data_IF_448125571935
#
_entry.id   IF_448125571935
#
_cell.length_a   1.000
_cell.length_b   1.000
_cell.length_c   1.000
_cell.angle_alpha   90.00
_cell.angle_beta   90.00
_cell.angle_gamma   90.00
#
_symmetry.space_group_name_H-M   'P 1'
#
loop_
_entity.id
_entity.type
_entity.pdbx_description
1 polymer ?
#
# COMPACT_ATOMS: atom_id res chain seq x y z
N UNK A 1 -23.85 5.77 -3.74
CA UNK A 1 -22.91 6.59 -2.14
C UNK A 1 -21.47 6.70 -2.94
N UNK A 2 -21.07 5.23 -3.31
CA UNK A 2 -19.62 4.81 -3.81
C UNK A 2 -19.23 5.48 -4.87
N UNK A 3 -20.59 5.94 -6.04
CA UNK A 3 -20.67 6.58 -7.39
C UNK A 3 -20.19 8.07 -7.25
N UNK A 4 -20.58 9.13 -5.87
CA UNK A 4 -19.65 10.26 -6.18
C UNK A 4 -18.63 9.86 -5.86
N UNK A 5 -17.54 9.10 -5.41
CA UNK A 5 -16.01 9.08 -5.25
C UNK A 5 -15.50 9.02 -6.17
N UNK A 6 -14.45 9.61 -6.29
CA UNK A 6 -13.45 9.32 -7.66
C UNK A 6 -12.00 9.18 -6.52
N UNK A 7 -10.88 7.78 -6.76
CA UNK A 7 -10.05 7.50 -6.40
C UNK A 7 -8.36 8.35 -7.24
N UNK A 8 -7.68 8.50 -6.41
CA UNK A 8 -6.81 9.40 -6.75
C UNK A 8 -5.57 8.40 -6.01
N UNK A 9 -4.41 8.14 -6.72
CA UNK A 9 -3.21 7.39 -5.86
C UNK A 9 -2.00 8.23 -6.10
N UNK A 10 -1.50 8.45 -5.03
CA UNK A 10 -0.03 8.97 -5.05
C UNK A 10 1.05 8.08 -4.12
N UNK A 11 2.29 8.91 -4.95
CA UNK A 11 3.43 8.16 -3.80
C UNK A 11 4.44 9.02 -3.71
N UNK A 12 5.23 9.36 -2.64
CA UNK A 12 6.67 9.66 -2.45
C UNK A 12 7.20 9.45 -1.44
N UNK A 13 8.03 9.67 -0.92
CA UNK A 13 9.20 8.97 0.21
C UNK A 13 9.47 9.83 1.99
N UNK A 14 8.12 10.82 1.93
CA UNK A 14 7.84 11.70 3.06
C UNK A 14 6.43 11.52 3.24
N UNK A 15 6.03 12.00 4.09
CA UNK A 15 4.35 11.83 4.55
C UNK A 15 3.96 13.61 4.06
N UNK A 16 4.92 14.11 3.36
CA UNK A 16 4.15 15.43 2.39
C UNK A 16 3.58 14.96 1.29
N UNK A 17 2.35 15.37 1.37
CA UNK A 17 1.53 15.33 -0.09
C UNK A 17 2.13 16.28 -1.17
N UNK A 18 2.54 17.11 -1.15
CA UNK A 18 3.28 18.47 -1.87
C UNK A 18 4.75 17.71 -2.23
N UNK A 19 5.18 16.16 -2.03
CA UNK A 19 6.74 15.95 -2.19
C UNK A 19 5.78 14.85 -2.95
N UNK A 20 4.62 14.32 -3.22
CA UNK A 20 4.08 13.10 -3.84
C UNK A 20 3.67 13.51 -5.72
N UNK A 21 3.96 12.19 -6.07
CA UNK A 21 3.78 12.42 -7.20
C UNK A 21 2.67 11.40 -7.50
N UNK A 22 1.82 11.63 -8.64
CA UNK A 22 1.06 11.07 -9.10
C UNK A 22 0.66 9.94 -9.63
N UNK A 23 0.01 8.19 -9.37
CA UNK A 23 0.80 7.36 -9.39
C UNK A 23 -0.12 6.84 -10.65
N UNK A 24 0.08 6.59 -12.11
CA UNK A 24 -0.73 6.35 -13.06
C UNK A 24 -0.92 4.34 -13.17
N UNK A 25 -1.89 4.45 -12.29
CA UNK A 25 -2.97 3.58 -11.95
C UNK A 25 -3.21 2.82 -13.01
N UNK A 26 -2.97 1.14 -13.29
CA UNK A 26 -3.32 0.34 -14.53
C UNK A 26 -2.53 0.51 -15.74
N UNK A 27 -1.18 1.32 -15.41
CA UNK A 27 -0.38 1.92 -16.91
C UNK A 27 0.86 1.01 -16.91
N UNK A 28 0.98 0.62 -17.85
CA UNK A 28 2.10 -0.34 -18.48
C UNK A 28 3.33 0.63 -18.04
N UNK A 29 3.70 2.01 -17.65
CA UNK A 29 4.84 2.57 -17.27
C UNK A 29 4.61 2.60 -15.99
N UNK A 30 5.84 2.35 -14.96
CA UNK A 30 5.92 2.54 -13.25
C UNK A 30 6.21 3.83 -13.32
N UNK A 31 5.91 3.89 -12.08
CA UNK A 31 6.57 5.17 -11.54
C UNK A 31 7.76 4.85 -10.88
N UNK A 32 8.74 5.98 -10.89
CA UNK A 32 10.04 6.47 -10.77
C UNK A 32 10.32 7.15 -9.49
N UNK A 33 10.52 6.73 -7.99
CA UNK A 33 11.05 7.60 -6.76
C UNK A 33 12.33 7.46 -6.35
N UNK A 34 13.07 8.30 -6.45
CA UNK A 34 14.54 8.30 -5.70
C UNK A 34 14.38 9.46 -4.61
N UNK A 35 15.41 9.15 -3.45
CA UNK A 35 15.67 9.96 -2.42
C UNK A 35 16.81 9.27 -1.98
N UNK A 36 17.31 10.32 -0.95
CA UNK A 36 19.12 9.77 -0.16
C UNK A 36 18.96 8.62 0.86
N UNK A 37 17.71 7.76 0.66
CA UNK A 37 17.74 6.30 1.58
C UNK A 37 17.07 5.24 0.49
N UNK A 38 16.02 5.71 -0.69
CA UNK A 38 16.16 4.40 -1.46
C UNK A 38 15.95 4.94 -3.22
N UNK A 39 15.77 3.61 -4.11
CA UNK A 39 15.36 3.77 -5.14
C UNK A 39 14.33 3.30 -5.42
N UNK A 40 13.04 3.75 -6.27
CA UNK A 40 12.02 2.79 -6.32
C UNK A 40 11.26 2.98 -7.39
N UNK A 41 11.19 1.57 -8.42
CA UNK A 41 9.63 1.77 -9.39
C UNK A 41 8.44 1.32 -8.57
N UNK A 42 7.39 1.87 -8.89
CA UNK A 42 6.05 1.19 -8.41
C UNK A 42 5.32 1.54 -9.57
N UNK A 43 3.95 0.42 -9.75
CA UNK A 43 3.02 -0.02 -9.99
C UNK A 43 1.94 0.03 -9.00
N UNK A 44 0.88 0.71 -9.11
CA UNK A 44 -0.53 -0.20 -8.57
C UNK A 44 -1.23 -0.41 -9.48
N UNK A 45 -1.80 -1.25 -9.63
CA UNK A 45 -3.27 -1.59 -9.93
C UNK A 45 -4.25 -1.79 -9.53
N UNK A 46 -5.57 -1.63 -9.81
CA UNK A 46 -6.73 -1.38 -9.25
C UNK A 46 -8.10 -2.10 -10.01
N UNK A 47 -8.58 -3.31 -9.87
CA UNK A 47 -9.61 -3.81 -10.78
C UNK A 47 -10.77 -3.27 -10.70
N UNK A 48 -11.10 -2.82 -11.92
CA UNK A 48 -12.65 -2.22 -11.50
C UNK A 48 -12.48 -0.60 -11.55
N UNK A 49 -11.26 0.41 -11.70
CA UNK A 49 -10.58 1.25 -11.68
C UNK A 49 -11.67 2.83 -11.91
N UNK A 50 -11.98 3.33 -11.21
CA UNK A 50 -12.41 4.90 -11.29
C UNK A 50 -11.82 5.99 -10.69
N UNK A 51 -11.12 6.93 -11.26
CA UNK A 51 -9.79 7.14 -10.79
C UNK A 51 -9.37 8.37 -11.48
N UNK A 52 -8.27 9.08 -10.75
CA UNK A 52 -7.52 10.01 -11.42
C UNK A 52 -5.85 9.42 -11.71
N UNK A 53 -5.22 9.66 -12.84
CA UNK A 53 -6.20 10.26 -13.86
C UNK A 53 -6.88 9.64 -14.29
N UNK A 54 -8.04 10.88 -15.13
CA UNK A 54 -9.29 9.91 -16.09
C UNK A 54 -8.99 9.34 -17.28
N UNK A 55 -7.51 9.09 -17.69
CA UNK A 55 -6.94 8.48 -18.61
C UNK A 55 -6.59 6.75 -18.40
N UNK A 56 -6.56 6.94 -16.94
CA UNK A 56 -6.17 5.17 -16.51
C UNK A 56 -6.78 4.44 -16.87
N UNK A 57 -6.24 3.21 -17.27
CA UNK A 57 -7.02 2.02 -17.83
C UNK A 57 -7.90 1.63 -16.36
N UNK A 58 -9.18 1.16 -16.70
CA UNK A 58 -10.43 0.53 -15.75
C UNK A 58 -9.98 -0.87 -15.27
N UNK A 59 -8.38 -1.44 -15.85
CA UNK A 59 -8.02 -2.60 -15.51
C UNK A 59 -6.82 -2.67 -15.77
N UNK A 60 -6.03 -3.97 -15.41
CA UNK A 60 -4.70 -4.45 -15.90
C UNK A 60 -5.47 -5.90 -16.45
N UNK A 61 -4.22 -6.74 -17.42
CA UNK A 61 -4.22 -7.57 -17.72
C UNK A 61 -3.61 -8.73 -16.52
N UNK A 62 -2.55 -7.95 -15.85
CA UNK A 62 -2.19 -8.86 -14.50
C UNK A 62 -3.63 -9.84 -13.29
N UNK A 63 -4.73 -9.12 -13.50
CA UNK A 63 -5.85 -9.62 -12.85
C UNK A 63 -6.24 -10.48 -13.47
N UNK A 64 -6.48 -10.80 -14.79
CA UNK A 64 -6.38 -12.01 -15.80
C UNK A 64 -5.38 -13.20 -15.72
N UNK A 65 -4.10 -12.99 -15.03
CA UNK A 65 -2.86 -13.84 -14.60
C UNK A 65 -3.59 -15.08 -13.83
N UNK A 66 -3.58 -16.39 -13.88
CA UNK A 66 -3.93 -17.88 -13.21
C UNK A 66 -4.38 -17.26 -11.83
N UNK A 67 -3.34 -16.87 -11.40
CA UNK A 67 -3.16 -16.48 -9.66
C UNK A 67 -4.04 -15.89 -8.83
N UNK A 68 -3.78 -14.88 -10.08
CA UNK A 68 -4.80 -13.68 -9.36
C UNK A 68 -6.10 -13.58 -9.82
N UNK A 69 -6.76 -14.40 -11.11
CA UNK A 69 -8.00 -14.78 -11.27
C UNK A 69 -8.10 -15.80 -10.19
N UNK A 70 -7.73 -16.62 -9.95
CA UNK A 70 -8.29 -17.18 -8.81
C UNK A 70 -8.41 -16.88 -7.47
N UNK A 71 -8.03 -16.25 -6.91
CA UNK A 71 -8.16 -15.68 -5.95
C UNK A 71 -9.10 -14.17 -5.99
N UNK A 72 -9.33 -13.71 -7.21
CA UNK A 72 -10.28 -12.72 -7.74
C UNK A 72 -9.38 -11.04 -6.94
N UNK A 73 -8.28 -11.20 -7.02
CA UNK A 73 -7.40 -10.16 -6.39
C UNK A 73 -8.30 -8.75 -6.75
N UNK A 74 -8.25 -7.78 -6.08
CA UNK A 74 -8.59 -6.61 -6.44
C UNK A 74 -8.00 -5.46 -6.59
N UNK A 75 -6.72 -5.58 -5.95
CA UNK A 75 -5.73 -5.09 -6.48
C UNK A 75 -4.35 -4.73 -6.05
N UNK A 76 -3.24 -4.28 -6.31
CA UNK A 76 -1.70 -5.18 -6.43
C UNK A 76 -0.79 -3.51 -6.02
N UNK A 77 0.08 -3.85 -5.11
CA UNK A 77 1.29 -2.96 -4.99
C UNK A 77 2.36 -3.32 -5.30
N UNK A 78 3.10 -3.54 -6.91
CA UNK A 78 4.28 -4.24 -7.01
C UNK A 78 5.44 -2.52 -7.07
N UNK A 79 6.46 -3.07 -6.07
CA UNK A 79 7.50 -1.97 -6.61
C UNK A 79 9.04 -3.04 -6.25
N UNK A 80 9.68 -2.26 -7.51
CA UNK A 80 10.98 -2.82 -7.05
C UNK A 80 11.59 -1.33 -6.51
N UNK A 81 12.55 -2.10 -5.56
CA UNK A 81 13.65 -1.05 -4.55
C UNK A 81 14.94 -1.68 -4.31
N UNK A 82 16.03 -0.41 -4.22
CA UNK A 82 17.20 -0.77 -4.26
C UNK A 82 17.23 0.15 -2.81
N UNK A 83 18.03 0.20 -1.68
CA UNK A 83 18.53 0.69 -0.63
C UNK A 83 19.58 1.40 -0.92
N UNK A 84 19.95 2.70 -0.02
CA UNK A 84 21.01 3.00 -0.35
C UNK A 84 21.57 2.88 1.12
N UNK A 85 21.25 2.37 2.16
CA UNK A 85 22.38 1.78 3.73
C UNK A 85 21.48 0.47 3.77
N UNK A 86 22.06 -0.29 4.43
CA UNK A 86 21.29 -1.60 5.20
C UNK A 86 20.72 -1.73 5.82
N UNK A 87 19.50 -2.39 5.46
CA UNK A 87 18.27 -2.48 7.01
C UNK A 87 18.49 -3.77 7.40
N UNK A 88 18.10 -4.03 9.03
CA UNK A 88 18.41 -5.17 9.83
C UNK A 88 16.85 -5.83 9.28
N UNK A 89 16.35 -7.06 9.36
CA UNK A 89 15.40 -7.42 8.37
C UNK A 89 14.02 -7.26 9.26
N UNK A 90 14.42 -7.39 10.57
CA UNK A 90 13.12 -6.91 11.69
C UNK A 90 12.66 -5.20 12.03
N UNK A 91 13.16 -4.43 10.91
CA UNK A 91 13.27 -2.75 11.02
C UNK A 91 12.84 -2.83 9.39
N UNK A 92 12.66 -3.15 8.62
CA UNK A 92 12.06 -2.82 7.28
C UNK A 92 10.87 -3.56 7.76
N UNK A 93 10.09 -2.38 7.69
CA UNK A 93 8.74 -2.89 8.16
C UNK A 93 7.97 -2.25 6.92
N UNK A 94 6.68 -2.92 6.22
CA UNK A 94 5.63 -2.74 5.09
C UNK A 94 4.18 -2.74 6.12
N UNK A 95 2.64 -2.22 5.62
CA UNK A 95 1.89 -2.36 5.93
C UNK A 95 1.07 -0.43 6.16
N UNK A 96 -0.16 -0.34 6.82
CA UNK A 96 -0.78 0.50 7.32
C UNK A 96 -0.42 1.36 8.21
N UNK A 97 -0.61 3.18 7.87
CA UNK A 97 -0.69 3.78 9.10
C UNK A 97 -2.01 5.24 9.00
N UNK A 98 -1.92 6.06 9.96
CA UNK A 98 -3.39 6.70 10.07
C UNK A 98 -2.52 8.03 10.84
N UNK A 99 -2.83 9.34 9.99
CA UNK A 99 -2.58 10.80 10.69
C UNK A 99 -3.37 10.88 11.88
N UNK A 100 -4.63 10.69 11.68
CA UNK A 100 -5.66 10.50 12.82
C UNK A 100 -6.23 9.91 13.32
N UNK A 101 -6.67 9.91 14.82
CA UNK A 101 -7.56 8.55 15.28
C UNK A 101 -8.78 8.32 14.58
N UNK A 102 -8.96 6.88 14.64
CA UNK A 102 -9.81 6.16 13.53
C UNK A 102 -11.10 5.41 15.07
N UNK A 103 -10.63 5.40 15.98
CA UNK A 103 -11.48 4.77 17.36
C UNK A 103 -13.13 4.72 17.25
N UNK A 104 -13.49 6.01 16.95
CA UNK A 104 -15.02 6.40 16.59
C UNK A 104 -15.23 6.19 15.30
N UNK A 105 -14.68 5.72 14.56
CA UNK A 105 -15.45 5.84 13.01
C UNK A 105 -15.52 3.80 12.84
N UNK A 106 -14.68 3.08 14.10
CA UNK A 106 -14.41 1.69 13.80
C UNK A 106 -16.21 1.12 13.74
N UNK A 107 -16.62 0.54 12.71
CA UNK A 107 -17.45 -0.68 13.00
C UNK A 107 -17.77 -1.09 14.02
N UNK A 108 -18.89 -1.38 14.70
CA UNK A 108 -19.40 -2.85 15.84
C UNK A 108 -18.69 -3.72 14.58
N UNK A 109 -17.83 -4.38 16.49
CA UNK A 109 -17.13 -5.69 16.12
C UNK A 109 -16.44 -5.41 15.23
N UNK A 110 -15.29 -4.66 15.14
CA UNK A 110 -13.60 -4.50 14.64
C UNK A 110 -12.57 -5.36 15.06
N UNK A 111 -12.88 -5.12 16.52
CA UNK A 111 -12.17 -6.41 17.13
C UNK A 111 -12.20 -7.70 16.76
N UNK A 112 -13.45 -8.36 15.75
CA UNK A 112 -13.46 -9.16 15.66
C UNK A 112 -12.48 -9.52 14.28
N UNK A 113 -13.10 -8.53 13.40
CA UNK A 113 -12.26 -8.14 11.89
C UNK A 113 -10.90 -7.98 11.88
N UNK A 114 -10.59 -7.60 13.26
CA UNK A 114 -9.04 -7.46 13.27
C UNK A 114 -8.33 -8.53 13.81
N UNK A 115 -8.79 -9.15 14.46
CA UNK A 115 -8.90 -10.65 15.06
C UNK A 115 -9.12 -11.49 13.62
N UNK A 116 -9.68 -11.51 12.84
CA UNK A 116 -9.36 -11.99 11.34
C UNK A 116 -8.51 -11.50 10.70
N UNK A 117 -8.07 -10.36 10.73
CA UNK A 117 -6.84 -10.09 9.68
C UNK A 117 -5.89 -10.48 10.44
N UNK A 118 -5.27 -10.47 11.70
CA UNK A 118 -4.57 -11.22 12.17
C UNK A 118 -4.09 -12.79 12.23
N UNK A 119 -5.53 -13.44 12.21
CA UNK A 119 -5.41 -15.11 12.39
C UNK A 119 -5.50 -15.29 10.86
N UNK A 120 -5.80 -14.72 10.15
CA UNK A 120 -6.18 -15.57 8.76
C UNK A 120 -5.61 -14.98 7.16
N UNK A 121 -5.08 -13.39 7.61
CA UNK A 121 -4.28 -12.63 6.52
C UNK A 121 -2.67 -12.88 6.59
N UNK A 122 -2.63 -11.85 8.15
CA UNK A 122 -1.01 -11.80 7.92
C UNK A 122 -0.73 -11.67 9.72
N UNK A 123 -0.25 -13.02 9.99
CA UNK A 123 0.19 -12.72 11.71
C UNK A 123 1.00 -12.56 11.87
N UNK A 124 1.76 -11.53 11.15
CA UNK A 124 2.81 -10.59 11.54
C UNK A 124 3.31 -9.13 11.57
N UNK A 125 1.36 -9.13 11.53
CA UNK A 125 0.82 -7.49 11.84
C UNK A 125 1.10 -7.32 13.22
N UNK A 126 1.82 -5.79 13.94
CA UNK A 126 1.85 -5.61 15.02
C UNK A 126 1.26 -4.06 14.69
N UNK A 127 -0.07 -3.69 16.13
CA UNK A 127 -0.39 -2.33 15.59
C UNK A 127 -1.30 -1.92 16.84
N UNK A 128 -1.58 -0.62 17.02
CA UNK A 128 -2.41 -0.27 17.73
C UNK A 128 -3.12 1.10 16.69
N UNK A 129 -5.13 0.42 16.87
CA UNK A 129 -5.62 0.76 16.12
C UNK A 129 -6.67 2.14 16.22
N UNK A 130 -6.47 1.82 18.09
CA UNK A 130 -7.41 3.01 18.81
C UNK A 130 -5.96 4.43 19.41
N UNK A 131 -5.38 3.74 19.12
CA UNK A 131 -3.72 5.27 18.99
C UNK A 131 -4.44 6.35 18.29
N UNK A 132 -3.59 7.60 18.74
CA UNK A 132 -3.96 8.95 18.22
C UNK A 132 -3.85 8.69 16.93
N UNK A 133 -2.40 8.32 16.41
CA UNK A 133 -2.00 7.78 15.50
C UNK A 133 -1.88 6.40 15.18
N UNK A 134 -2.82 5.87 14.57
CA UNK A 134 -2.94 4.22 14.60
C UNK A 134 -2.01 3.85 13.12
N UNK A 135 -1.76 2.26 13.67
CA UNK A 135 -0.59 1.74 12.84
C UNK A 135 -0.96 0.26 12.96
N UNK A 136 -0.74 -0.47 11.11
CA UNK A 136 -0.40 -1.55 11.48
C UNK A 136 0.88 -1.92 10.44
N UNK A 137 1.90 -2.06 11.43
CA UNK A 137 3.25 -2.87 10.10
C UNK A 137 3.37 -4.47 10.39
N UNK A 138 4.03 -4.91 9.73
CA UNK A 138 4.77 -5.62 9.78
C UNK A 138 6.15 -5.99 9.13
N UNK A 139 6.94 -6.54 9.46
CA UNK A 139 8.27 -6.94 8.76
C UNK A 139 7.63 -7.09 7.41
N UNK A 140 8.94 -6.78 6.53
CA UNK A 140 8.07 -6.46 5.05
C UNK A 140 8.23 -8.22 4.65
N UNK A 141 9.31 -9.11 5.04
CA UNK A 141 9.48 -10.31 4.39
C UNK A 141 8.44 -11.03 4.59
N UNK A 142 7.61 -11.05 5.63
CA UNK A 142 6.14 -11.79 6.41
C UNK A 142 4.69 -10.73 5.75
N UNK A 143 4.95 -9.56 5.31
CA UNK A 143 3.32 -8.95 4.91
C UNK A 143 3.47 -8.61 3.72
N UNK A 144 4.33 -9.30 2.29
CA UNK A 144 4.28 -8.79 1.53
C UNK A 144 4.00 -10.50 0.53
N UNK A 145 3.03 -10.83 -0.37
CA UNK A 145 2.82 -12.26 -0.69
C UNK A 145 3.74 -12.16 -2.26
N UNK A 146 4.63 -11.52 -2.61
CA UNK A 146 6.11 -12.12 -3.37
C UNK A 146 6.96 -11.03 -3.20
N UNK A 147 8.14 -11.92 -2.77
CA UNK A 147 9.62 -11.24 -2.40
C UNK A 147 10.55 -11.87 -3.63
N UNK A 148 10.84 -10.97 -4.07
CA UNK A 148 12.24 -11.46 -5.11
C UNK A 148 13.27 -10.83 -4.88
N UNK A 149 14.29 -11.59 -4.28
CA UNK A 149 15.55 -11.07 -4.57
C UNK A 149 16.60 -10.65 -5.77
N UNK A 150 16.74 -10.05 -5.85
CA UNK A 150 17.83 -9.58 -7.30
C UNK A 150 19.18 -9.21 -7.28
N UNK A 151 19.86 -8.59 -7.91
CA UNK A 151 21.20 -8.36 -7.38
C UNK A 151 21.63 -6.35 -7.65
N UNK A 152 22.81 -6.44 -7.77
CA UNK A 152 23.46 -5.20 -7.71
C UNK A 152 23.31 -4.66 -8.92
N UNK A 153 23.20 -5.62 -9.88
CA UNK A 153 22.56 -5.37 -11.43
C UNK A 153 21.32 -5.08 -11.88
N UNK A 154 20.89 -3.66 -11.82
CA UNK A 154 19.55 -3.58 -11.14
C UNK A 154 18.45 -3.92 -12.22
N UNK A 155 17.46 -4.66 -12.39
CA UNK A 155 16.78 -5.23 -13.90
C UNK A 155 15.73 -4.12 -14.04
N UNK A 156 14.87 -4.00 -12.84
CA UNK A 156 13.40 -3.58 -12.71
C UNK A 156 13.69 -2.06 -12.10
N UNK A 157 15.12 -1.08 -11.78
CA UNK A 157 15.25 -0.16 -11.62
C UNK A 157 15.94 0.73 -12.28
N UNK A 158 15.61 0.21 -13.69
CA UNK A 158 16.58 0.53 -15.01
C UNK A 158 16.20 2.22 -15.29
N UNK A 159 17.30 2.70 -15.65
CA UNK A 159 16.98 4.24 -16.04
C UNK A 159 16.73 4.61 -17.41
N UNK A 160 17.70 3.41 -18.32
CA UNK A 160 17.03 3.57 -19.87
C UNK A 160 15.59 3.70 -20.28
N UNK A 161 14.36 4.59 -20.22
CA UNK A 161 13.11 4.63 -20.74
C UNK A 161 12.91 3.96 -21.63
N UNK A 162 13.92 3.04 -22.79
CA UNK A 162 13.54 2.67 -23.32
C UNK A 162 13.23 1.24 -23.54
N UNK A 163 12.93 0.24 -22.01
CA UNK A 163 12.39 -0.68 -21.95
C UNK A 163 10.50 -0.02 -21.68
N UNK A 164 10.19 0.22 -22.29
CA UNK A 164 8.62 0.77 -21.76
C UNK A 164 7.57 -0.47 -21.13
N UNK A 165 7.78 -1.40 -20.90
CA UNK A 165 7.52 -2.41 -20.23
C UNK A 165 8.03 -3.27 -18.99
N UNK A 166 8.95 -2.49 -18.04
CA UNK A 166 9.49 -3.03 -16.64
C UNK A 166 7.72 -3.37 -16.11
N UNK A 167 7.21 -4.39 -16.67
CA UNK A 167 5.69 -4.98 -15.90
C UNK A 167 5.74 -5.24 -14.67
N UNK A 168 6.55 -4.80 -13.92
CA UNK A 168 7.27 -4.94 -12.49
C UNK A 168 6.03 -6.71 -11.60
N UNK A 169 6.27 -7.70 -12.73
CA UNK A 169 6.06 -8.96 -12.65
C UNK A 169 6.99 -10.09 -12.17
N UNK A 170 6.90 -10.09 -10.50
CA UNK A 170 7.55 -11.01 -9.94
C UNK A 170 6.76 -12.43 -9.57
N UNK A 171 8.04 -13.04 -9.62
CA UNK A 171 8.27 -14.67 -8.94
C UNK A 171 8.64 -14.60 -7.79
N UNK A 172 8.06 -15.58 -6.45
CA UNK A 172 8.91 -15.33 -5.18
C UNK A 172 10.15 -15.98 -5.75
N UNK A 173 11.06 -15.96 -4.78
CA UNK A 173 12.71 -16.26 -5.42
C UNK A 173 13.53 -15.44 -5.06
N UNK A 174 14.39 -15.38 -6.45
CA UNK A 174 15.19 -14.20 -6.89
C UNK A 174 16.16 -14.50 -8.65
N UNK A 175 16.83 -13.65 -8.62
CA UNK A 175 17.70 -13.92 -9.88
C UNK A 175 18.66 -15.57 -9.15
N UNK A 176 19.41 -15.62 -9.95
CA UNK A 176 20.70 -16.65 -9.81
C UNK A 176 21.02 -16.44 -8.38
N UNK A 177 22.04 -15.20 -8.36
CA UNK A 177 22.62 -14.52 -7.16
C UNK A 177 21.64 -14.56 -5.63
N UNK A 178 20.49 -13.94 -6.03
CA UNK A 178 19.54 -13.58 -4.99
C UNK A 178 19.01 -15.07 -4.63
N UNK A 179 18.97 -16.05 -5.52
CA UNK A 179 17.93 -17.46 -5.31
C UNK A 179 19.14 -17.99 -4.26
N UNK A 180 20.54 -18.06 -4.78
CA UNK A 180 21.70 -18.42 -4.13
C UNK A 180 21.60 -17.83 -2.97
N UNK A 181 21.93 -16.97 -2.35
CA UNK A 181 21.78 -15.73 -1.14
C UNK A 181 20.30 -16.41 0.16
N UNK A 182 19.10 -16.78 -0.86
CA UNK A 182 17.65 -17.13 -0.20
C UNK A 182 18.29 -18.26 0.61
N UNK A 183 18.79 -19.44 -0.20
CA UNK A 183 19.58 -20.64 0.19
C UNK A 183 20.28 -21.20 1.29
N UNK A 184 21.27 -19.75 1.46
CA UNK A 184 22.40 -19.93 2.57
C UNK A 184 21.79 -19.21 3.50
N UNK A 185 21.03 -18.16 3.87
CA UNK A 185 19.93 -17.95 4.63
C UNK A 185 18.62 -18.81 4.98
N UNK A 186 18.87 -20.05 4.34
CA UNK A 186 17.65 -21.17 4.58
C UNK A 186 16.54 -20.58 4.68
N UNK A 187 15.99 -19.50 3.75
CA UNK A 187 15.03 -18.98 3.33
C UNK A 187 13.81 -19.65 2.61
N UNK A 188 12.70 -20.09 2.77
CA UNK A 188 12.12 -20.97 1.99
C UNK A 188 11.68 -20.68 0.58
N UNK A 189 11.33 -21.99 -0.13
CA UNK A 189 11.04 -21.16 -1.71
C UNK A 189 9.63 -20.77 -2.13
N UNK A 190 8.85 -21.23 -1.26
CA UNK A 190 7.27 -20.69 -1.13
C UNK A 190 6.71 -20.03 -0.10
N UNK A 191 6.05 -19.18 -0.82
CA UNK A 191 5.80 -17.90 -0.46
C UNK A 191 5.31 -18.11 1.59
N UNK A 192 4.00 -19.18 1.66
CA UNK A 192 3.66 -19.19 2.90
C UNK A 192 4.91 -20.04 3.84
N UNK A 193 5.75 -20.69 3.61
CA UNK A 193 6.74 -20.85 4.83
C UNK A 193 7.79 -19.61 4.26
N UNK A 194 8.35 -18.90 3.43
CA UNK A 194 8.82 -17.44 3.64
C UNK A 194 8.40 -16.61 4.53
N UNK A 195 7.01 -16.54 4.56
CA UNK A 195 6.29 -15.62 5.41
C UNK A 195 6.51 -16.05 6.98
N UNK A 196 6.25 -17.51 7.16
CA UNK A 196 6.54 -18.07 8.42
C UNK A 196 7.91 -17.97 8.67
N UNK A 197 8.65 -18.10 8.04
CA UNK A 197 10.08 -17.91 8.28
C UNK A 197 10.47 -16.08 9.21
N UNK A 198 9.86 -15.41 7.93
CA UNK A 198 9.85 -13.99 8.67
C UNK A 198 9.22 -13.77 9.85
N UNK A 199 8.70 -14.58 10.72
CA UNK A 199 8.04 -13.70 12.15
C UNK A 199 8.56 -14.37 12.85
N UNK A 200 9.75 -15.06 12.20
CA UNK A 200 10.66 -15.44 13.58
C UNK A 200 11.39 -14.71 13.67
N UNK A 201 11.87 -14.17 15.39
CA UNK A 201 12.58 -13.28 15.90
C UNK A 201 14.42 -13.41 15.31
N UNK A 202 14.50 -14.87 15.60
CA UNK A 202 16.40 -15.22 14.76
C UNK A 202 16.42 -14.41 13.78
N UNK A 203 14.90 -15.03 12.82
CA UNK A 203 15.69 -15.46 10.92
C UNK A 203 15.16 -13.76 10.86
N UNK A 204 14.53 -13.02 11.46
CA UNK A 204 14.87 -11.72 11.13
C UNK A 204 15.79 -11.19 11.59
N UNK A 205 16.32 -11.73 12.59
CA UNK A 205 17.96 -10.54 12.81
C UNK A 205 19.18 -11.00 12.20
N UNK A 206 18.62 -12.41 11.59
CA UNK A 206 20.12 -13.00 10.76
C UNK A 206 19.93 -12.47 8.89
N UNK A 207 18.29 -11.29 9.03
CA UNK A 207 18.91 -11.10 7.58
C UNK A 207 18.90 -9.51 7.53
N UNK A 208 19.44 -9.31 6.28
CA UNK A 208 19.85 -8.02 5.93
C UNK A 208 19.13 -7.75 4.81
N UNK A 209 18.84 -6.72 4.74
CA UNK A 209 18.28 -6.18 3.47
C UNK A 209 19.61 -4.50 3.03
N UNK A 210 20.51 -5.40 2.09
CA UNK A 210 21.37 -5.37 1.87
C UNK A 210 21.45 -3.54 0.90
N UNK A 211 22.60 -2.70 1.32
CA UNK A 211 22.21 -1.89 -0.05
C UNK A 211 22.66 -2.08 -1.27
N UNK A 212 22.20 -1.30 -2.37
CA UNK A 212 22.29 -1.88 -3.52
C UNK A 212 21.84 -2.86 -4.06
N UNK A 213 20.99 -3.96 -3.81
CA UNK A 213 20.88 -5.03 -4.02
C UNK A 213 19.51 -4.43 -4.51
N UNK A 214 18.86 -4.54 -5.41
CA UNK A 214 17.27 -4.97 -5.92
C UNK A 214 16.51 -6.15 -5.48
N UNK A 215 15.53 -5.38 -4.66
CA UNK A 215 14.53 -6.31 -4.51
C UNK A 215 13.02 -6.09 -5.30
N UNK A 216 12.31 -6.97 -5.26
CA UNK A 216 11.00 -6.50 -5.68
C UNK A 216 10.10 -7.60 -4.73
N UNK A 217 8.86 -6.35 -4.94
CA UNK A 217 7.68 -6.59 -4.02
C UNK A 217 6.65 -6.76 -5.16
N UNK A 218 5.47 -7.68 -4.24
CA UNK A 218 4.28 -7.47 -4.75
C UNK A 218 3.41 -7.78 -3.47
N UNK A 219 2.08 -7.03 -3.45
CA UNK A 219 1.42 -6.74 -2.26
C UNK A 219 -0.14 -7.04 -3.22
N UNK A 220 -0.57 -7.95 -3.17
CA UNK A 220 -2.18 -7.89 -3.19
C UNK A 220 -3.16 -9.07 -2.32
N UNK A 221 -4.81 -8.51 -2.79
CA UNK A 221 -5.23 -9.38 -2.24
C UNK A 221 -7.12 -8.81 -2.66
N UNK A 222 -7.55 -10.15 -2.41
CA UNK A 222 -9.20 -9.86 -3.08
C UNK A 222 -10.10 -8.86 -1.99
N UNK A 223 -9.12 -8.62 -0.58
CA UNK A 223 -9.70 -7.55 0.31
C UNK A 223 -10.70 -6.60 0.51
N UNK A 224 -9.79 -5.72 -0.38
CA UNK A 224 -10.37 -4.16 -0.26
C UNK A 224 -10.88 -4.25 -1.83
N UNK A 225 -11.91 -3.96 -2.01
CA UNK A 225 -12.47 -3.21 -3.55
C UNK A 225 -12.64 -1.92 -3.66
N UNK A 226 -12.08 -1.12 -4.12
CA UNK A 226 -11.94 0.00 -3.97
C UNK A 226 -12.99 0.36 -5.30
N UNK A 227 -13.29 -0.30 -6.32
CA UNK A 227 -14.89 0.06 -7.10
C UNK A 227 -16.14 -0.14 -5.91
N UNK A 228 -16.27 -1.19 -5.25
CA UNK A 228 -17.58 -0.77 -3.99
C UNK A 228 -17.17 -0.03 -2.85
N UNK A 229 -15.73 0.11 -2.64
CA UNK A 229 -15.47 0.67 -1.08
C UNK A 229 -16.09 -0.31 -0.32
N UNK A 230 -15.53 -1.98 -0.51
CA UNK A 230 -16.09 -2.88 0.49
C UNK A 230 -14.81 -3.98 0.78
N UNK A 231 -14.79 -3.69 2.44
CA UNK A 231 -13.73 -5.06 2.78
C UNK A 231 -14.52 -6.11 3.16
N UNK A 232 -13.82 -6.57 1.94
CA UNK A 232 -14.47 -8.62 1.83
C UNK A 232 -13.21 -9.03 3.03
N UNK A 233 -14.33 -9.66 3.88
CA UNK A 233 -13.25 -10.50 4.87
C UNK A 233 -13.93 -12.08 4.30
N UNK A 234 -13.56 -13.47 4.85
CA UNK A 234 -13.83 -14.93 4.58
C UNK A 234 -15.54 -14.62 5.85
N UNK A 235 -16.55 -14.97 4.73
CA UNK A 235 -17.59 -15.21 5.60
C UNK A 235 -18.41 -13.45 5.82
N UNK A 236 -17.88 -12.65 5.53
CA UNK A 236 -18.52 -11.11 5.30
C UNK A 236 -17.91 -9.87 4.63
N UNK A 237 -18.99 -9.59 4.21
CA UNK A 237 -18.66 -8.09 3.33
C UNK A 237 -19.15 -6.85 3.97
N UNK A 238 -17.97 -6.04 4.61
CA UNK A 238 -18.35 -4.53 5.15
C UNK A 238 -18.15 -3.23 4.05
N UNK A 239 -19.42 -2.61 3.68
CA UNK A 239 -19.28 -1.72 3.05
C UNK A 239 -18.39 -0.41 4.15
N UNK A 240 -17.48 0.00 3.25
CA UNK A 240 -16.48 0.85 4.28
C UNK A 240 -17.06 2.37 4.09
N UNK A 241 -17.86 2.78 3.29
CA UNK A 241 -18.22 4.06 3.15
C UNK A 241 -19.74 4.78 4.24
N UNK A 242 -20.20 3.16 4.83
CA UNK A 242 -21.05 3.31 6.03
C UNK A 242 -20.07 3.73 6.73
N UNK A 243 -19.39 3.86 7.13
CA UNK A 243 -18.28 3.89 8.39
C UNK A 243 -17.33 5.32 8.08
N UNK A 244 -17.44 5.64 6.58
CA UNK A 244 -16.54 6.69 6.14
C UNK A 244 -17.03 8.24 6.04
N UNK A 245 -18.50 8.16 6.31
CA UNK A 245 -19.42 8.59 6.64
C UNK A 245 -18.94 10.62 6.83
N UNK A 246 -19.31 11.64 5.60
CA UNK A 246 -19.41 13.00 6.43
C UNK A 246 -20.58 13.09 6.68
N UNK A 247 -21.32 12.32 8.26
CA UNK A 247 -22.17 12.89 8.58
C UNK A 247 -21.56 13.79 9.86
N UNK A 248 -21.73 15.36 9.42
CA UNK A 248 -22.12 15.63 10.40
C UNK A 248 -22.34 15.30 12.37
N UNK A 249 -21.86 15.71 12.81
CA UNK A 249 -22.27 15.04 13.70
C UNK A 249 -23.39 15.50 14.67
N UNK A 250 -23.91 13.78 14.93
CA UNK A 250 -25.24 14.02 15.64
C UNK A 250 -24.68 14.81 16.89
N UNK A 251 -26.12 16.14 16.58
CA UNK A 251 -26.67 16.69 17.72
C UNK A 251 -25.24 17.16 19.13
N UNK A 252 -24.54 18.23 18.75
CA UNK A 252 -24.37 18.02 20.43
C UNK A 252 -25.49 19.02 20.56
N UNK A 253 -26.44 18.84 21.54
CA UNK A 253 -27.78 19.86 22.03
C UNK A 253 -26.82 21.15 22.84
N UNK A 254 -27.05 21.90 21.54
CA UNK A 254 -26.32 23.41 22.25
C UNK A 254 -25.60 24.06 21.21
N UNK A 255 -24.79 24.24 20.04
CA UNK A 255 -24.20 24.59 18.95
C UNK A 255 -24.90 24.61 18.01
N UNK A 256 -25.14 25.87 17.22
CA UNK A 256 -25.62 26.09 16.19
C UNK A 256 -24.60 25.98 14.64
N UNK A 257 -24.80 25.21 14.09
CA UNK A 257 -24.03 24.95 12.96
C UNK A 257 -23.92 25.22 11.83
N UNK A 258 -22.90 26.11 12.13
CA UNK A 258 -22.26 27.50 10.24
C UNK A 258 -21.27 27.04 10.21
N UNK A 259 -20.25 25.65 10.83
CA UNK A 259 -18.43 25.90 10.61
C UNK A 259 -18.56 24.93 10.84
N UNK A 260 -19.13 24.06 10.34
CA UNK A 260 -18.12 22.48 10.26
C UNK A 260 -17.96 21.81 8.62
N UNK A 261 -16.81 22.50 8.04
CA UNK A 261 -16.19 22.12 6.41
C UNK A 261 -16.46 20.26 6.98
N UNK A 262 -17.08 19.38 6.21
CA UNK A 262 -17.33 18.09 6.65
C UNK A 262 -15.39 17.79 5.65
N UNK A 263 -15.11 16.72 6.40
CA UNK A 263 -13.73 15.83 5.70
C UNK A 263 -13.96 15.53 4.34
N UNK A 264 -13.01 16.54 3.25
CA UNK A 264 -13.47 16.54 1.96
C UNK A 264 -12.42 15.25 1.14
N UNK A 265 -11.72 14.89 1.93
CA UNK A 265 -10.83 13.83 1.27
C UNK A 265 -11.03 12.50 2.31
N UNK A 266 -10.46 11.25 2.01
CA UNK A 266 -10.15 10.59 2.76
C UNK A 266 -8.67 9.58 2.69
N UNK A 267 -7.80 9.19 2.98
CA UNK A 267 -6.83 8.33 2.86
C UNK A 267 -6.68 7.19 3.43
N UNK A 268 -6.55 6.30 2.66
CA UNK A 268 -5.57 4.66 2.88
C UNK A 268 -4.15 4.71 2.79
N UNK A 269 -3.30 4.93 3.74
CA UNK A 269 -2.06 5.04 3.53
C UNK A 269 -1.20 3.15 3.52
N UNK A 270 -0.43 3.37 2.25
CA UNK A 270 0.31 2.26 2.63
C UNK A 270 2.30 2.77 2.75
N UNK A 271 3.07 2.25 4.03
CA UNK A 271 3.79 2.86 3.90
C UNK A 271 5.29 1.62 4.11
N UNK A 272 6.14 2.10 3.24
CA UNK A 272 7.30 1.12 3.69
C UNK A 272 8.37 2.31 4.45
N UNK A 273 8.91 1.49 5.76
CA UNK A 273 9.63 1.96 6.62
C UNK A 273 10.85 1.56 7.10
N UNK A 274 11.44 2.24 7.49
CA UNK A 274 12.68 1.97 8.72
C UNK A 274 12.49 2.35 10.14
N UNK A 275 12.02 1.13 10.74
CA UNK A 275 11.54 1.32 11.92
C UNK A 275 13.01 2.17 12.99
N UNK A 276 14.36 1.68 12.70
CA UNK A 276 15.34 2.11 13.66
C UNK A 276 15.98 3.45 13.74
N UNK A 277 15.32 3.90 12.47
CA UNK A 277 15.51 5.58 12.27
C UNK A 277 14.53 6.30 12.28
N UNK A 278 13.03 5.64 12.17
CA UNK A 278 11.90 6.55 11.80
C UNK A 278 11.85 7.01 10.65
N UNK A 279 12.76 6.28 9.38
CA UNK A 279 12.77 6.75 8.22
C UNK A 279 11.60 5.97 7.41
N UNK A 280 10.23 7.29 6.61
CA UNK A 280 9.84 7.07 5.87
C UNK A 280 10.59 6.60 4.71
N UNK A 281 10.32 5.50 3.42
CA UNK A 281 11.08 4.89 2.41
C UNK A 281 10.25 4.67 1.19
N UNK A 282 8.93 4.45 1.30
CA UNK A 282 8.19 4.84 0.43
C UNK A 282 6.66 5.22 1.26
N UNK A 283 5.55 5.68 0.77
CA UNK A 283 4.69 5.88 1.09
C UNK A 283 3.87 6.06 -0.31
N UNK A 284 2.41 5.00 0.09
CA UNK A 284 1.42 5.20 -1.20
C UNK A 284 0.13 5.30 -1.01
N UNK A 285 0.05 6.24 -0.87
CA UNK A 285 -1.68 7.07 -0.71
C UNK A 285 -2.90 7.30 -1.38
N UNK A 286 -3.91 6.52 -1.28
CA UNK A 286 -5.08 6.09 -1.85
C UNK A 286 -5.78 7.30 -1.16
N UNK A 287 -6.48 8.37 -2.02
CA UNK A 287 -7.44 9.52 -1.60
C UNK A 287 -8.70 9.54 -1.94
N UNK A 288 -9.82 9.62 -1.31
CA UNK A 288 -11.28 9.46 -2.24
C UNK A 288 -11.45 11.28 -2.30
N UNK A 289 -11.86 11.71 -3.19
CA UNK A 289 -12.29 13.09 -3.54
C UNK A 289 -13.75 12.65 -3.91
N UNK A 290 -14.51 14.03 -3.24
CA UNK A 290 -15.96 13.95 -4.40
C UNK A 290 -15.71 14.24 -6.03
N UNK A 291 -17.08 13.52 -6.33
CA UNK A 291 -16.57 14.51 -8.17
C UNK A 291 -16.87 15.49 -8.30
N UNK A 292 -17.58 16.03 -7.05
CA UNK A 292 -17.78 17.60 -7.95
C UNK A 292 -16.61 18.64 -7.01
N UNK A 293 -16.09 17.47 -6.55
CA UNK A 293 -14.58 18.66 -6.09
C UNK A 293 -13.26 18.29 -7.43
N UNK A 294 -13.79 17.89 -8.69
CA UNK A 294 -12.97 17.79 -9.83
C UNK A 294 -13.74 18.34 -11.04
N UNK A 295 -12.95 18.90 -11.72
CA UNK A 295 -13.28 19.30 -12.99
C UNK A 295 -13.61 18.63 -14.08
N UNK A 296 -13.75 19.08 -15.18
CA UNK A 296 -14.13 18.64 -16.57
C UNK A 296 -12.53 17.57 -17.10
N UNK A 297 -11.43 18.20 -16.87
CA UNK A 297 -10.16 17.89 -16.90
C UNK A 297 -9.67 16.97 -16.47
N UNK A 298 -10.34 16.29 -15.03
CA UNK A 298 -10.17 15.61 -13.94
C UNK A 298 -9.15 16.27 -13.09
N UNK A 299 -8.87 18.07 -12.75
CA UNK A 299 -7.97 18.37 -12.13
C UNK A 299 -8.86 18.60 -10.73
N UNK A 300 -7.65 18.31 -9.53
CA UNK A 300 -8.69 18.67 -8.46
C UNK A 300 -8.87 20.53 -7.96
N UNK A 301 -9.84 20.80 -7.78
CA UNK A 301 -10.24 22.87 -7.38
C UNK A 301 -9.44 22.93 -6.54
N UNK A 302 -9.06 24.39 -6.52
CA UNK A 302 -7.65 24.43 -5.88
C UNK A 302 -8.42 24.52 -4.15
N UNK A 303 -7.36 24.54 -3.39
CA UNK A 303 -7.52 24.06 -1.71
C UNK A 303 -7.95 23.09 -1.25
N UNK A 304 -7.90 21.99 -2.42
CA UNK A 304 -8.43 20.37 -1.98
C UNK A 304 -7.44 19.83 -1.96
N UNK A 305 -6.24 20.20 -2.19
CA UNK A 305 -5.16 18.88 -2.29
C UNK A 305 -4.81 19.42 -0.20
N UNK A 306 -4.61 18.15 0.36
CA UNK A 306 -4.98 17.98 1.41
C UNK A 306 -3.77 19.25 2.23
N UNK A 307 -4.19 20.09 2.63
CA UNK A 307 -3.75 21.10 3.57
C UNK A 307 -3.67 20.27 4.84
N UNK A 308 -3.08 19.69 5.57
CA UNK A 308 -2.74 18.54 6.36
C UNK A 308 -1.96 19.28 7.95
N UNK A 309 -2.75 20.17 8.07
CA UNK A 309 -1.93 20.72 9.32
C UNK A 309 -1.24 19.70 10.35
#
# INVERSE_FOLDING_TARGET
MADKYILQVTAGTSYNPEEHQVVPVNSSRPLSIESEHISVNLKVRIKAYRGLPLSSPITSSYFSLPRHAKDDDKYSISFAFSLKSTINGGDLLFGNDFENPIRDRLPPGFNTAFRIVKWFIDPGLEGDIYADKPYLYGPLGSSINILYVGSKKHRFLSKNNDNSDAELLFTEGGCEVGSALRKSMKIPDAEAARKKHFLDRGNLSNWKWEAGIEYGCDFFNPYLDFSAFTLRLPGFSLPIMKYWDGQALRYSKGKKSYDINPKRSHTLRYTLKNRATNTVLLVVVFTLYLEDDIDEHGVLKEGLVCQMD
#
